data_IF_419169614362
#
_entry.id   IF_419169614362
#
_cell.length_a   1.000
_cell.length_b   1.000
_cell.length_c   1.000
_cell.angle_alpha   90.00
_cell.angle_beta   90.00
_cell.angle_gamma   90.00
#
_symmetry.space_group_name_H-M   'P 1'
#
loop_
_entity.id
_entity.type
_entity.pdbx_description
1 polymer ?
#
# COMPACT_ATOMS: atom_id res chain seq x y z
N UNK A 1 45.49 -27.37 -2.06
CA UNK A 1 44.57 -26.47 -1.45
C UNK A 1 43.76 -25.30 -2.10
N UNK A 2 42.90 -25.01 -2.45
CA UNK A 2 41.98 -24.07 -2.76
C UNK A 2 40.60 -24.05 -2.02
N UNK A 3 40.20 -23.15 -1.13
CA UNK A 3 38.81 -23.05 -0.57
C UNK A 3 38.07 -22.11 -1.82
N UNK A 4 36.89 -22.70 -1.83
CA UNK A 4 35.81 -22.20 -2.03
C UNK A 4 35.40 -21.44 -1.61
N UNK A 5 35.33 -20.21 -0.97
CA UNK A 5 34.11 -19.53 -0.42
C UNK A 5 33.02 -19.34 -0.79
N UNK A 6 32.25 -20.48 -0.61
CA UNK A 6 30.77 -20.07 -0.73
C UNK A 6 30.67 -18.47 -0.11
N UNK A 7 29.93 -17.45 -0.76
CA UNK A 7 29.01 -16.63 -0.81
C UNK A 7 27.87 -17.30 -0.58
N UNK A 8 27.16 -17.56 0.99
CA UNK A 8 26.08 -17.82 1.06
C UNK A 8 25.37 -16.73 0.72
N UNK A 9 24.28 -16.62 -0.59
CA UNK A 9 23.35 -16.59 -0.80
C UNK A 9 22.19 -16.24 0.20
N UNK A 10 22.21 -16.37 1.39
CA UNK A 10 21.82 -15.93 2.56
C UNK A 10 20.30 -15.04 2.20
N UNK A 11 19.50 -15.69 2.03
CA UNK A 11 17.57 -14.66 1.57
C UNK A 11 17.46 -13.57 2.91
N UNK A 12 17.52 -12.29 1.99
CA UNK A 12 17.04 -12.07 3.29
C UNK A 12 15.57 -12.30 3.81
N UNK A 13 15.90 -11.72 5.87
CA UNK A 13 14.48 -12.09 6.62
C UNK A 13 13.40 -12.11 5.54
N UNK A 14 13.18 -10.89 5.07
CA UNK A 14 11.71 -10.57 4.47
C UNK A 14 11.37 -11.59 3.20
N UNK A 15 12.32 -12.21 2.61
CA UNK A 15 11.86 -12.78 1.44
C UNK A 15 11.02 -13.99 1.20
N UNK A 16 10.26 -14.17 2.62
CA UNK A 16 9.18 -14.53 2.47
C UNK A 16 7.98 -13.75 2.47
N UNK A 17 8.37 -12.15 2.18
CA UNK A 17 7.35 -11.21 1.68
C UNK A 17 7.64 -11.12 0.30
N UNK A 18 8.59 -11.47 -0.39
CA UNK A 18 8.66 -11.62 -2.12
C UNK A 18 7.74 -12.62 -2.82
N UNK A 19 7.65 -13.49 -2.05
CA UNK A 19 6.61 -14.55 -2.83
C UNK A 19 5.42 -13.76 -2.81
N UNK A 20 5.41 -13.41 -4.04
CA UNK A 20 3.92 -13.01 -5.14
C UNK A 20 3.65 -14.67 -4.44
N UNK A 21 2.31 -14.53 -3.75
CA UNK A 21 0.95 -15.12 -3.39
C UNK A 21 0.87 -15.93 -4.87
N UNK A 22 1.54 -17.06 -4.92
CA UNK A 22 -0.16 -18.11 -5.69
C UNK A 22 -1.18 -18.07 -4.82
N UNK A 23 -1.98 -16.83 -4.44
CA UNK A 23 -3.27 -17.47 -4.26
C UNK A 23 -3.40 -18.03 -5.85
N UNK A 24 -4.59 -19.13 -5.47
CA UNK A 24 -5.12 -19.69 -6.02
C UNK A 24 -5.80 -18.63 -7.35
N UNK A 25 -5.37 -18.52 -8.53
CA UNK A 25 -5.66 -17.27 -9.71
C UNK A 25 -7.07 -17.18 -9.65
N UNK A 26 -8.16 -18.01 -9.08
CA UNK A 26 -9.13 -18.36 -9.80
C UNK A 26 -10.18 -17.53 -8.44
N UNK A 27 -9.85 -16.97 -7.31
CA UNK A 27 -10.87 -16.73 -6.25
C UNK A 27 -10.55 -15.10 -6.57
N UNK A 28 -11.48 -14.21 -6.69
CA UNK A 28 -11.30 -12.61 -6.58
C UNK A 28 -12.44 -12.05 -5.64
N UNK A 29 -12.53 -12.74 -4.64
CA UNK A 29 -13.98 -12.51 -3.48
C UNK A 29 -13.24 -12.53 -1.97
N UNK A 30 -13.21 -12.05 -1.14
CA UNK A 30 -13.39 -12.23 -0.17
C UNK A 30 -13.49 -12.53 0.88
N UNK A 31 -13.32 -12.94 2.48
CA UNK A 31 -14.11 -13.83 3.10
C UNK A 31 -14.86 -12.86 3.32
N UNK A 32 -14.78 -11.65 4.01
CA UNK A 32 -16.10 -10.82 4.76
C UNK A 32 -16.76 -10.76 3.53
N UNK A 33 -16.40 -10.62 2.33
CA UNK A 33 -17.53 -10.44 0.73
C UNK A 33 -18.73 -11.88 0.45
N UNK A 34 -17.44 -12.67 1.00
CA UNK A 34 -18.23 -14.08 0.48
C UNK A 34 -19.50 -14.12 1.80
N UNK A 35 -19.26 -14.59 2.90
CA UNK A 35 -20.12 -13.92 3.83
C UNK A 35 -21.56 -13.27 3.67
N UNK A 36 -21.16 -12.19 3.55
CA UNK A 36 -21.77 -11.35 3.21
C UNK A 36 -22.93 -12.05 1.88
N UNK A 37 -21.99 -12.35 0.52
CA UNK A 37 -23.10 -12.93 -0.10
C UNK A 37 -23.91 -13.67 -0.48
N UNK A 38 -23.34 -14.67 0.49
CA UNK A 38 -24.18 -15.80 0.99
C UNK A 38 -25.40 -15.86 2.15
N UNK A 39 -25.20 -14.69 2.82
CA UNK A 39 -26.09 -14.50 3.51
C UNK A 39 -27.30 -13.75 2.60
N UNK A 40 -27.30 -12.63 2.17
CA UNK A 40 -28.07 -11.81 1.09
C UNK A 40 -28.69 -12.69 -0.01
N UNK A 41 -28.12 -13.35 -0.39
CA UNK A 41 -28.34 -14.60 -1.20
C UNK A 41 -29.40 -15.53 -0.96
N UNK A 42 -28.97 -16.23 0.46
CA UNK A 42 -30.14 -16.95 1.04
C UNK A 42 -31.21 -15.91 1.66
N UNK A 43 -31.09 -14.56 1.52
CA UNK A 43 -32.23 -13.68 1.96
C UNK A 43 -33.28 -13.94 0.77
N UNK A 44 -32.36 -13.56 -0.29
CA UNK A 44 -33.19 -13.45 -1.61
C UNK A 44 -33.94 -14.40 -2.12
N UNK A 45 -33.52 -15.93 -1.88
CA UNK A 45 -33.85 -16.73 -2.22
C UNK A 45 -35.18 -17.04 -1.48
N UNK A 46 -35.20 -17.18 0.14
CA UNK A 46 -36.15 -17.17 0.92
C UNK A 46 -37.49 -15.86 0.50
N UNK A 47 -36.78 -15.05 0.11
CA UNK A 47 -37.84 -14.11 0.05
C UNK A 47 -38.56 -14.15 -1.51
N UNK A 48 -37.96 -14.39 -2.51
CA UNK A 48 -38.30 -14.73 -3.86
C UNK A 48 -39.62 -16.33 -3.50
N UNK A 49 -39.38 -16.90 -2.31
CA UNK A 49 -40.45 -17.89 -2.33
C UNK A 49 -41.71 -17.74 -1.72
N UNK A 50 -41.24 -16.14 -1.65
CA UNK A 50 -42.77 -15.47 -0.58
C UNK A 50 -43.49 -14.52 -1.92
N UNK A 51 -42.78 -14.06 -3.05
CA UNK A 51 -43.07 -13.38 -4.00
C UNK A 51 -43.50 -13.74 -5.23
N UNK A 52 -44.16 -14.61 -5.64
CA UNK A 52 -44.63 -15.70 -6.81
C UNK A 52 -44.24 -15.02 -8.03
N UNK A 53 -44.71 -13.26 -8.19
CA UNK A 53 -44.72 -12.13 -9.19
C UNK A 53 -42.86 -11.94 -9.74
N UNK A 54 -42.15 -12.09 -8.59
CA UNK A 54 -40.39 -11.88 -8.67
C UNK A 54 -39.70 -12.99 -8.85
N UNK A 55 -40.49 -14.08 -8.56
CA UNK A 55 -39.33 -15.20 -8.28
C UNK A 55 -38.56 -15.67 -9.55
N UNK A 56 -38.56 -14.84 -10.79
CA UNK A 56 -38.28 -15.38 -12.39
C UNK A 56 -36.64 -14.27 -11.43
N UNK A 57 -37.01 -12.90 -11.44
CA UNK A 57 -35.85 -12.01 -11.41
C UNK A 57 -34.86 -12.51 -10.08
N UNK A 58 -35.47 -12.70 -8.63
CA UNK A 58 -34.99 -13.16 -7.57
C UNK A 58 -34.04 -14.61 -7.63
N UNK A 59 -34.53 -15.53 -8.01
CA UNK A 59 -34.20 -16.77 -8.04
C UNK A 59 -32.52 -16.69 -8.66
N UNK A 60 -32.28 -16.36 -9.51
CA UNK A 60 -30.89 -16.33 -10.58
C UNK A 60 -30.18 -15.05 -9.55
N UNK A 61 -30.46 -13.99 -9.21
CA UNK A 61 -29.91 -12.75 -8.43
C UNK A 61 -29.46 -13.53 -6.83
N UNK A 62 -30.18 -14.27 -6.28
CA UNK A 62 -30.31 -15.18 -4.88
C UNK A 62 -28.94 -15.84 -5.58
N UNK A 63 -29.24 -16.72 -6.27
CA UNK A 63 -28.33 -18.35 -6.75
C UNK A 63 -26.95 -17.58 -7.20
N UNK A 64 -26.97 -16.57 -8.09
CA UNK A 64 -25.60 -16.02 -8.87
C UNK A 64 -24.62 -15.43 -7.02
N UNK A 65 -25.17 -14.80 -5.81
CA UNK A 65 -24.59 -14.44 -5.02
C UNK A 65 -24.39 -15.45 -3.73
N UNK A 66 -25.27 -16.73 -3.57
CA UNK A 66 -24.82 -17.82 -3.37
C UNK A 66 -23.26 -17.80 -4.02
N UNK A 67 -23.45 -18.95 -5.12
CA UNK A 67 -22.22 -18.78 -5.59
C UNK A 67 -20.93 -18.46 -5.53
N UNK A 68 -21.61 -17.16 -5.84
CA UNK A 68 -20.02 -16.18 -4.92
C UNK A 68 -19.64 -16.23 -3.68
N UNK A 69 -20.27 -16.52 -2.93
CA UNK A 69 -19.84 -16.73 -1.34
C UNK A 69 -19.95 -18.01 -1.41
N UNK A 70 -19.97 -19.29 -2.38
CA UNK A 70 -19.21 -20.82 -1.90
C UNK A 70 -18.04 -20.54 -2.77
N UNK A 71 -18.22 -20.24 -3.92
CA UNK A 71 -16.99 -20.42 -5.03
C UNK A 71 -15.80 -19.48 -4.34
N UNK A 72 -16.18 -18.03 -4.39
CA UNK A 72 -15.31 -16.99 -4.23
C UNK A 72 -15.00 -16.53 -5.18
N UNK A 73 -15.70 -16.32 -6.33
CA UNK A 73 -15.66 -16.25 -7.80
C UNK A 73 -17.17 -15.43 -8.00
N UNK A 74 -16.19 -14.31 -8.79
CA UNK A 74 -17.27 -13.12 -9.28
C UNK A 74 -16.82 -13.01 -10.52
N UNK A 75 -17.72 -13.20 -12.02
CA UNK A 75 -17.24 -12.57 -13.18
C UNK A 75 -17.45 -11.16 -13.53
N UNK A 76 -18.09 -10.61 -12.20
CA UNK A 76 -18.38 -8.58 -12.41
C UNK A 76 -16.88 -8.33 -12.16
N UNK A 77 -16.83 -8.51 -11.07
CA UNK A 77 -15.27 -8.46 -10.42
C UNK A 77 -14.08 -8.64 -11.29
N UNK A 78 -14.05 -9.91 -11.81
CA UNK A 78 -13.13 -10.21 -13.09
C UNK A 78 -13.28 -9.30 -14.17
N UNK A 79 -14.49 -8.90 -14.94
CA UNK A 79 -14.79 -7.74 -15.60
C UNK A 79 -14.15 -6.15 -15.46
N UNK A 80 -14.59 -6.51 -13.96
CA UNK A 80 -13.83 -4.91 -13.55
C UNK A 80 -12.49 -4.23 -13.15
N UNK A 81 -11.69 -5.41 -13.22
CA UNK A 81 -10.20 -5.93 -12.86
C UNK A 81 -10.53 -5.47 -10.99
N UNK A 82 -11.11 -5.75 -9.84
CA UNK A 82 -11.74 -5.85 -8.87
C UNK A 82 -11.15 -7.52 -8.36
N UNK A 83 -10.21 -7.13 -7.07
CA UNK A 83 -10.08 -8.75 -6.36
C UNK A 83 -9.52 -8.01 -4.66
N UNK A 84 -11.07 -8.75 -4.42
CA UNK A 84 -11.02 -8.20 -3.01
C UNK A 84 -11.00 -9.67 -1.90
N UNK A 85 -10.64 -10.71 -2.55
CA UNK A 85 -9.73 -11.98 -2.26
C UNK A 85 -7.98 -11.79 -1.98
N UNK A 86 -7.67 -10.48 -1.90
CA UNK A 86 -6.36 -9.74 -1.38
C UNK A 86 -7.09 -9.21 -0.35
N UNK A 87 -7.69 -10.22 0.48
CA UNK A 87 -7.64 -9.81 2.06
C UNK A 87 -6.59 -10.40 2.80
N UNK A 88 -5.19 -9.63 3.42
CA UNK A 88 -4.35 -9.46 4.18
C UNK A 88 -3.40 -11.28 4.28
N UNK A 89 -2.31 -11.29 3.65
CA UNK A 89 -1.52 -11.77 4.33
C UNK A 89 -0.70 -10.37 4.52
N UNK A 90 -0.65 -10.13 6.31
CA UNK A 90 -0.42 -9.12 6.94
C UNK A 90 1.36 -9.06 6.95
N UNK A 91 1.86 -8.20 6.14
CA UNK A 91 3.31 -8.00 6.42
C UNK A 91 3.74 -7.08 7.82
N UNK A 92 4.35 -8.56 8.53
CA UNK A 92 4.43 -7.63 9.96
C UNK A 92 5.21 -6.52 9.79
N UNK A 93 5.57 -5.67 8.79
CA UNK A 93 6.01 -4.70 8.69
C UNK A 93 5.96 -3.42 8.64
N UNK A 94 4.22 -3.55 8.24
CA UNK A 94 3.12 -2.92 7.49
C UNK A 94 1.95 -3.21 7.83
N UNK A 95 1.19 -3.06 8.99
CA UNK A 95 0.59 -3.29 9.80
C UNK A 95 -0.14 -1.89 10.07
N UNK A 96 -1.40 -1.78 9.18
CA UNK A 96 -2.30 -1.01 10.06
C UNK A 96 -2.95 -1.08 11.08
N UNK A 97 -3.91 -0.32 12.25
CA UNK A 97 -4.26 -0.54 13.37
C UNK A 97 -5.57 -0.77 13.05
N UNK A 98 -5.97 -0.56 11.77
CA UNK A 98 -7.50 -1.04 11.40
C UNK A 98 -7.10 -2.57 10.86
N UNK A 99 -6.50 -3.03 10.71
CA UNK A 99 -6.46 -4.59 10.03
C UNK A 99 -6.79 -4.33 7.91
N UNK A 100 -7.43 -3.29 7.45
CA UNK A 100 -8.06 -3.51 5.90
C UNK A 100 -7.42 -2.27 5.49
N UNK A 101 -6.28 -2.11 4.58
CA UNK A 101 -5.90 -1.38 3.75
C UNK A 101 -5.33 -1.59 2.12
N UNK A 102 -5.48 -1.30 1.41
CA UNK A 102 -4.92 -1.18 -0.38
C UNK A 102 -3.32 -1.31 0.33
N UNK A 103 -2.95 -2.58 -0.43
CA UNK A 103 -1.38 -2.68 -0.21
C UNK A 103 -0.89 -2.13 -1.44
N UNK A 104 0.21 -1.09 -1.20
CA UNK A 104 0.74 -0.81 -2.91
C UNK A 104 2.36 -1.16 -1.99
N UNK A 105 3.11 -1.56 -3.04
CA UNK A 105 4.68 -1.91 -3.59
C UNK A 105 5.63 -1.63 -4.94
N UNK A 106 6.03 -1.39 -4.54
CA UNK A 106 7.13 -0.82 -5.64
C UNK A 106 8.21 -0.43 -5.23
N UNK A 107 9.59 -0.68 -6.27
CA UNK A 107 10.92 -1.18 -5.72
C UNK A 107 11.78 -0.41 -7.38
N UNK A 108 13.06 0.14 -6.81
CA UNK A 108 13.80 0.75 -7.78
C UNK A 108 15.13 0.37 -7.40
N UNK A 109 16.21 -0.03 -8.34
CA UNK A 109 17.55 -0.05 -7.88
C UNK A 109 18.37 1.22 -7.89
N UNK A 110 19.69 1.36 -7.20
CA UNK A 110 20.12 2.48 -7.04
C UNK A 110 21.76 1.99 -7.17
N UNK A 111 22.74 2.35 -8.20
CA UNK A 111 23.79 1.87 -8.78
C UNK A 111 24.60 1.99 -7.66
N UNK A 112 24.90 3.79 -7.52
CA UNK A 112 25.54 4.20 -7.09
C UNK A 112 26.13 4.57 -5.24
N UNK A 113 25.18 3.91 -4.75
CA UNK A 113 25.12 4.29 -3.37
C UNK A 113 24.78 2.93 -2.08
N UNK A 114 25.60 3.02 -1.13
CA UNK A 114 25.78 1.71 -0.70
C UNK A 114 24.38 1.73 0.42
N UNK A 115 24.27 0.46 0.74
CA UNK A 115 22.71 0.65 1.86
C UNK A 115 22.95 1.83 2.68
N UNK A 116 23.74 1.93 3.93
CA UNK A 116 23.82 2.35 4.87
C UNK A 116 23.31 4.42 4.35
N UNK A 117 24.41 4.30 3.38
CA UNK A 117 23.73 5.69 3.01
C UNK A 117 22.11 5.99 2.75
N UNK A 118 21.78 5.14 1.97
CA UNK A 118 20.34 5.26 1.63
C UNK A 118 19.36 5.30 3.08
N UNK A 119 20.02 3.75 3.64
CA UNK A 119 19.23 3.87 5.21
C UNK A 119 19.17 4.99 6.00
N UNK A 120 20.01 5.84 5.91
CA UNK A 120 20.70 7.13 6.81
C UNK A 120 19.93 8.41 6.28
N UNK A 121 19.98 8.55 5.04
CA UNK A 121 19.13 9.63 4.26
C UNK A 121 17.52 9.34 4.70
N UNK A 122 17.41 8.46 4.55
CA UNK A 122 15.61 7.75 4.82
C UNK A 122 15.41 7.82 6.00
N UNK A 123 15.85 7.71 6.80
CA UNK A 123 15.72 7.70 8.55
C UNK A 123 15.40 9.08 9.09
N UNK A 124 16.20 9.87 8.60
CA UNK A 124 15.96 11.20 8.52
C UNK A 124 14.68 11.28 7.14
N UNK A 125 13.48 11.21 8.16
CA UNK A 125 12.05 11.82 7.40
C UNK A 125 11.64 12.92 6.96
N UNK A 126 12.21 14.23 7.53
CA UNK A 126 12.44 15.33 7.12
C UNK A 126 12.97 15.28 5.74
N UNK A 127 13.96 14.29 5.23
CA UNK A 127 14.21 14.39 3.87
C UNK A 127 13.11 13.83 2.63
N UNK A 128 12.10 13.32 3.34
CA UNK A 128 11.08 12.83 2.48
C UNK A 128 10.30 13.84 1.64
N UNK A 129 9.88 15.07 2.28
CA UNK A 129 9.19 16.06 1.20
C UNK A 129 10.28 16.25 0.16
N UNK A 130 11.62 16.27 -0.14
CA UNK A 130 12.76 16.38 -1.01
C UNK A 130 11.94 15.58 -2.70
N UNK A 131 11.20 14.71 -2.28
CA UNK A 131 11.44 13.66 -3.38
C UNK A 131 9.57 12.96 -3.37
N UNK A 132 8.90 13.12 -2.51
CA UNK A 132 7.44 12.77 -2.01
C UNK A 132 6.92 13.87 -2.49
N UNK A 133 6.35 14.08 -3.63
CA UNK A 133 5.51 15.40 -4.08
C UNK A 133 4.14 15.81 -3.33
N UNK A 134 3.54 14.49 -2.93
CA UNK A 134 2.27 14.79 -2.05
C UNK A 134 2.74 15.32 -0.38
N UNK A 135 3.96 14.99 -0.10
CA UNK A 135 4.30 15.42 1.56
C UNK A 135 4.59 16.98 1.48
N UNK A 136 3.97 17.74 1.99
CA UNK A 136 4.45 19.29 2.20
C UNK A 136 5.78 19.38 3.29
N UNK A 137 5.51 18.38 4.44
CA UNK A 137 6.73 18.36 5.52
C UNK A 137 6.53 17.21 6.36
N UNK A 138 7.92 16.71 7.09
CA UNK A 138 7.23 16.10 8.18
C UNK A 138 8.80 16.90 8.89
N UNK A 139 8.13 17.06 10.13
CA UNK A 139 8.84 17.78 11.33
C UNK A 139 9.13 15.98 12.35
N UNK A 140 10.41 16.13 12.51
CA UNK A 140 10.70 14.85 13.30
C UNK A 140 10.40 15.56 15.15
N UNK A 141 9.92 14.86 15.65
CA UNK A 141 9.62 15.27 17.30
C UNK A 141 10.46 14.22 18.23
N UNK A 142 10.91 13.55 17.99
CA UNK A 142 12.18 12.63 19.07
C UNK A 142 12.24 11.46 18.10
N UNK A 143 12.85 10.68 18.81
CA UNK A 143 14.09 9.83 17.82
C UNK A 143 13.10 8.55 16.98
N UNK A 144 11.33 8.57 17.70
CA UNK A 144 10.91 7.39 16.80
C UNK A 144 9.76 8.19 17.01
N UNK A 145 9.08 9.60 16.75
CA UNK A 145 7.86 10.05 16.46
C UNK A 145 7.96 11.55 15.73
N UNK A 146 7.20 11.58 14.80
CA UNK A 146 7.07 12.78 13.84
C UNK A 146 6.02 12.95 13.46
N UNK A 147 5.43 14.40 13.04
CA UNK A 147 4.44 15.18 12.53
C UNK A 147 4.14 15.12 10.74
N UNK A 148 3.60 14.81 10.77
CA UNK A 148 3.45 14.67 8.85
C UNK A 148 2.60 15.57 8.19
N UNK A 149 2.91 15.99 7.06
CA UNK A 149 1.55 16.89 6.59
C UNK A 149 1.72 16.72 5.41
N UNK A 150 0.79 16.44 4.31
CA UNK A 150 0.40 16.52 3.19
C UNK A 150 -0.50 16.90 2.27
N UNK A 151 -0.78 17.18 0.81
CA UNK A 151 -1.72 17.63 0.26
C UNK A 151 -2.85 16.59 0.40
N UNK A 152 -4.19 17.33 0.62
CA UNK A 152 -5.33 16.40 0.45
C UNK A 152 -6.09 17.14 -0.87
N UNK A 153 -7.47 15.95 -0.72
CA UNK A 153 -8.64 16.58 -1.78
C UNK A 153 -8.91 17.91 -1.86
N UNK A 154 -8.98 18.08 -3.04
CA UNK A 154 -9.66 19.54 -3.65
C UNK A 154 -8.33 20.67 -2.80
N UNK A 155 -7.47 20.37 -2.50
CA UNK A 155 -6.17 21.76 -2.19
C UNK A 155 -6.32 21.41 -0.47
N UNK A 156 -6.89 20.59 0.39
CA UNK A 156 -6.92 20.57 1.94
C UNK A 156 -5.94 20.53 2.12
N UNK A 157 -5.51 20.39 3.31
CA UNK A 157 -4.21 19.77 3.75
C UNK A 157 -4.51 18.51 5.06
N UNK A 158 -3.62 17.62 5.23
CA UNK A 158 -3.92 16.60 6.18
C UNK A 158 -2.83 16.42 6.68
N UNK A 159 -3.16 16.10 8.19
CA UNK A 159 -1.84 16.35 9.18
C UNK A 159 -1.82 15.26 10.32
N UNK A 160 -1.17 14.04 10.81
CA UNK A 160 -0.85 13.65 11.20
C UNK A 160 -0.05 13.10 11.96
N UNK A 161 0.46 12.36 13.13
CA UNK A 161 1.73 12.28 13.69
C UNK A 161 2.37 10.50 13.42
N UNK A 162 3.09 10.24 13.10
CA UNK A 162 3.60 8.61 12.94
C UNK A 162 4.80 8.35 13.83
N UNK A 163 4.70 7.03 14.05
CA UNK A 163 5.55 6.17 14.98
C UNK A 163 6.66 5.37 14.16
N UNK A 164 8.02 5.19 13.86
CA UNK A 164 8.73 4.42 13.66
C UNK A 164 8.62 2.98 14.70
N UNK A 165 7.63 2.24 14.35
CA UNK A 165 7.45 1.13 15.48
C UNK A 165 8.52 -0.44 14.75
N UNK A 166 9.03 -0.76 13.81
CA UNK A 166 10.03 -1.45 13.83
C UNK A 166 11.55 -1.09 12.49
N UNK A 167 12.95 -1.45 13.25
CA UNK A 167 13.69 -0.78 12.94
C UNK A 167 14.68 -1.81 12.52
N UNK A 168 15.74 -2.33 11.51
CA UNK A 168 16.77 -2.88 11.40
C UNK A 168 17.77 -1.74 10.91
N UNK A 169 18.94 -1.73 11.27
CA UNK A 169 19.91 -1.15 10.93
C UNK A 169 20.10 -1.46 9.27
N UNK A 170 20.42 -0.62 9.07
CA UNK A 170 20.92 -0.73 7.15
C UNK A 170 19.78 -1.76 5.98
N UNK A 171 18.88 -2.15 6.64
CA UNK A 171 17.67 -3.40 6.04
C UNK A 171 16.48 -3.01 6.23
N UNK A 172 16.13 -1.96 6.92
CA UNK A 172 14.38 -1.59 7.50
C UNK A 172 14.25 -0.62 8.02
N UNK A 173 13.06 0.32 7.62
CA UNK A 173 12.75 1.10 8.69
C UNK A 173 10.88 1.18 8.11
N UNK A 174 10.06 0.38 9.37
CA UNK A 174 8.89 0.61 9.28
C UNK A 174 8.01 1.61 10.12
N UNK A 175 6.91 2.37 9.45
CA UNK A 175 6.61 3.18 10.23
C UNK A 175 4.72 3.21 10.26
N UNK A 176 4.10 3.96 10.90
CA UNK A 176 2.53 3.66 11.74
C UNK A 176 1.97 5.06 11.77
N UNK A 177 0.53 5.54 11.30
CA UNK A 177 0.14 6.80 12.29
C UNK A 177 -0.06 6.37 13.56
N UNK A 178 0.39 7.46 14.61
CA UNK A 178 -0.52 6.99 15.83
C UNK A 178 -2.07 6.57 15.88
N UNK A 179 -2.43 6.36 16.77
CA UNK A 179 -3.81 6.14 17.48
C UNK A 179 -4.81 7.60 17.33
N UNK A 180 -5.72 7.35 16.46
CA UNK A 180 -6.50 8.53 16.20
C UNK A 180 -6.44 9.36 15.47
N UNK A 181 -5.56 9.36 14.69
CA UNK A 181 -4.88 9.75 13.57
C UNK A 181 -5.83 10.28 12.89
N UNK A 182 -6.23 11.50 11.95
CA UNK A 182 -6.94 11.12 10.97
C UNK A 182 -6.91 11.00 9.07
N UNK A 183 -5.91 10.12 9.56
CA UNK A 183 -4.79 9.73 8.26
C UNK A 183 -4.98 7.94 8.94
N UNK A 184 -5.50 6.86 8.76
CA UNK A 184 -4.75 5.63 9.34
C UNK A 184 -3.79 5.20 8.08
N UNK A 185 -2.20 5.00 8.12
CA UNK A 185 -1.46 4.77 7.06
C UNK A 185 -0.35 4.05 7.84
N UNK A 186 0.31 3.36 7.39
CA UNK A 186 1.48 2.19 7.61
C UNK A 186 2.02 1.99 6.32
N UNK A 187 3.68 2.04 6.30
CA UNK A 187 4.98 1.88 5.64
C UNK A 187 5.88 1.28 6.11
N UNK A 188 6.44 0.69 5.07
CA UNK A 188 7.91 0.08 4.99
C UNK A 188 8.99 0.22 3.64
N UNK A 189 9.56 1.24 4.29
CA UNK A 189 11.19 0.36 3.36
C UNK A 189 11.70 0.01 3.76
N UNK A 190 12.36 -0.43 2.41
CA UNK A 190 13.88 -2.04 2.79
C UNK A 190 14.71 -1.90 1.57
N UNK A 191 15.69 -2.27 2.05
CA UNK A 191 17.15 -1.94 1.57
C UNK A 191 17.93 -3.55 1.77
N UNK A 192 18.44 -3.84 0.16
CA UNK A 192 18.96 -4.43 -0.14
C UNK A 192 19.53 -4.82 -1.35
N UNK A 193 20.95 -5.06 -0.60
CA UNK A 193 22.19 -5.79 -1.78
C UNK A 193 21.69 -6.45 -2.81
N UNK A 194 21.96 -5.68 -4.23
CA UNK A 194 22.09 -6.21 -5.20
C UNK A 194 23.09 -6.40 -6.00
N UNK A 195 23.81 -7.71 -5.97
CA UNK A 195 25.13 -8.01 -6.41
C UNK A 195 25.53 -7.32 -7.74
N UNK A 196 26.71 -6.42 -7.68
CA UNK A 196 27.15 -5.88 -8.85
C UNK A 196 26.14 -5.00 -9.44
N UNK A 197 25.12 -4.49 -9.12
CA UNK A 197 24.36 -3.15 -9.22
C UNK A 197 23.64 -2.39 -8.00
N UNK A 198 24.26 -2.37 -7.19
CA UNK A 198 24.04 -1.40 -6.09
C UNK A 198 23.23 -1.86 -4.98
N UNK A 199 21.98 -0.89 -4.74
CA UNK A 199 21.31 -0.97 -3.60
C UNK A 199 20.00 -1.15 -4.41
N UNK A 200 18.71 -2.09 -4.04
CA UNK A 200 17.12 -1.88 -4.23
C UNK A 200 16.64 -1.39 -2.95
N UNK A 201 15.76 -0.50 -3.30
CA UNK A 201 15.08 0.07 -2.45
C UNK A 201 13.92 -0.42 -2.53
N UNK A 202 12.64 -0.95 -1.29
CA UNK A 202 11.84 -1.06 -1.83
C UNK A 202 10.28 -0.53 -0.89
N UNK A 203 9.62 -0.16 -1.06
CA UNK A 203 8.44 0.35 -0.62
C UNK A 203 7.25 -0.23 -0.31
N UNK A 204 6.84 -0.63 0.51
CA UNK A 204 5.64 -1.24 1.19
C UNK A 204 4.71 0.05 1.56
N UNK A 205 3.53 0.64 1.14
CA UNK A 205 2.60 1.30 2.17
C UNK A 205 1.29 0.41 2.23
N UNK A 206 0.35 1.13 3.09
CA UNK A 206 -0.78 0.41 3.03
C UNK A 206 -1.88 1.37 3.65
N UNK A 207 -2.89 1.86 3.54
CA UNK A 207 -3.69 3.01 3.64
C UNK A 207 -5.27 2.59 3.81
N UNK A 208 -5.68 3.07 4.96
CA UNK A 208 -7.15 3.03 4.84
C UNK A 208 -7.61 4.30 3.94
N UNK A 209 -8.45 4.18 2.79
CA UNK A 209 -9.08 5.50 2.59
C UNK A 209 -10.39 6.27 3.67
N UNK A 210 -10.08 7.11 4.09
CA UNK A 210 -11.40 8.05 4.92
C UNK A 210 -12.15 7.89 4.72
N UNK A 211 -12.93 6.81 5.78
CA UNK A 211 -14.07 6.07 6.03
C UNK A 211 -14.95 6.40 7.95
N UNK A 212 -14.06 7.56 8.12
CA UNK A 212 -15.31 7.84 9.35
C UNK A 212 -14.43 9.12 10.08
N UNK A 213 -14.14 10.36 10.38
CA UNK A 213 -15.51 11.24 11.00
C UNK A 213 -16.09 11.78 9.76
N UNK A 214 -15.75 11.80 8.35
CA UNK A 214 -16.14 12.53 7.12
C UNK A 214 -16.80 10.91 6.26
N UNK A 215 -18.17 10.99 6.58
CA UNK A 215 -19.45 10.06 5.87
C UNK A 215 -18.78 10.05 4.44
N UNK A 216 -19.60 8.69 4.19
CA UNK A 216 -18.46 8.40 3.06
C UNK A 216 -19.17 8.70 1.64
N UNK A 217 -18.14 9.47 1.00
CA UNK A 217 -18.29 10.03 -0.68
C UNK A 217 -16.65 10.16 -1.04
N UNK A 218 -15.33 9.40 -0.51
CA UNK A 218 -14.25 10.04 -0.57
C UNK A 218 -13.71 8.67 -1.30
N UNK A 219 -14.15 8.47 -2.05
CA UNK A 219 -13.51 7.02 -3.03
C UNK A 219 -12.59 7.40 -4.10
N UNK A 220 -12.85 8.33 -4.91
CA UNK A 220 -12.06 9.67 -5.84
C UNK A 220 -11.23 10.61 -5.48
N UNK A 221 -10.92 11.28 -4.37
CA UNK A 221 -10.32 12.18 -4.53
C UNK A 221 -8.27 11.91 -3.66
N UNK A 222 -7.94 10.84 -4.01
CA UNK A 222 -6.69 10.03 -4.08
C UNK A 222 -6.54 10.08 -5.44
N UNK A 223 -5.50 11.07 -6.13
CA UNK A 223 -5.15 10.78 -7.93
C UNK A 223 -5.35 9.49 -8.33
N UNK A 224 -5.42 10.09 -9.43
CA UNK A 224 -5.31 8.76 -10.84
C UNK A 224 -3.95 7.88 -10.30
N UNK A 225 -3.87 6.91 -9.92
CA UNK A 225 -3.55 5.83 -9.28
C UNK A 225 -2.15 5.77 -8.14
N UNK A 226 -2.37 5.73 -7.02
CA UNK A 226 -2.04 6.13 -6.03
C UNK A 226 -0.39 4.90 -6.33
N UNK A 227 -0.11 3.37 -7.42
CA UNK A 227 1.00 2.73 -7.49
C UNK A 227 1.71 3.56 -8.27
N UNK A 228 1.28 4.38 -9.07
CA UNK A 228 2.12 5.20 -9.74
C UNK A 228 3.02 6.30 -9.12
N UNK A 229 1.89 6.89 -8.01
CA UNK A 229 2.32 8.09 -7.19
C UNK A 229 4.03 7.38 -6.57
N UNK A 230 3.82 6.07 -5.64
CA UNK A 230 5.10 5.51 -5.40
C UNK A 230 6.13 5.56 -6.65
N UNK A 231 5.72 4.99 -7.43
CA UNK A 231 6.85 4.65 -8.79
C UNK A 231 7.57 5.87 -8.66
N UNK A 232 6.80 7.01 -8.94
CA UNK A 232 7.28 8.31 -8.96
C UNK A 232 8.49 8.75 -8.44
N UNK A 233 7.86 8.70 -7.43
CA UNK A 233 8.31 9.08 -5.62
C UNK A 233 10.01 8.47 -5.49
N UNK A 234 9.68 6.64 -5.83
CA UNK A 234 10.97 6.37 -5.90
C UNK A 234 11.64 6.42 -6.97
N UNK A 235 11.47 6.79 -8.35
CA UNK A 235 12.51 7.46 -9.09
C UNK A 235 12.98 8.42 -8.90
N UNK A 236 12.49 9.98 -8.56
CA UNK A 236 12.82 11.02 -7.19
C UNK A 236 13.93 10.89 -6.60
N UNK A 237 13.44 10.02 -5.53
CA UNK A 237 14.44 9.01 -4.56
C UNK A 237 16.08 8.81 -5.33
N UNK A 238 15.73 8.32 -5.99
CA UNK A 238 16.87 7.64 -7.26
C UNK A 238 17.54 8.54 -7.67
N UNK A 239 17.20 9.35 -7.90
CA UNK A 239 17.65 11.14 -8.48
C UNK A 239 18.83 11.74 -7.59
N UNK A 240 18.24 12.16 -6.27
CA UNK A 240 18.24 12.79 -5.07
C UNK A 240 19.50 11.70 -4.94
N UNK A 241 19.30 10.97 -4.55
CA UNK A 241 20.92 10.13 -4.51
C UNK A 241 21.91 9.49 -5.41
N UNK A 242 21.49 9.78 -6.41
CA UNK A 242 22.42 9.55 -7.55
C UNK A 242 22.90 11.03 -8.22
N UNK A 243 22.78 12.09 -7.98
CA UNK A 243 22.54 13.10 -8.59
C UNK A 243 23.22 14.63 -7.13
N UNK A 244 22.83 14.20 -6.40
CA UNK A 244 23.10 14.81 -4.92
C UNK A 244 22.03 16.11 -4.90
N UNK A 245 21.46 16.37 -5.94
CA UNK A 245 20.18 17.49 -5.90
C UNK A 245 18.87 17.38 -7.16
N UNK A 246 17.78 17.47 -6.51
CA UNK A 246 16.94 18.15 -7.77
C UNK A 246 16.32 19.32 -7.74
N UNK A 247 16.29 19.57 -8.89
CA UNK A 247 15.81 20.72 -9.50
C UNK A 247 14.43 21.01 -9.42
N UNK A 248 14.01 21.52 -8.71
CA UNK A 248 12.32 21.94 -8.13
C UNK A 248 11.53 22.45 -9.82
N UNK A 249 10.31 21.68 -10.54
CA UNK A 249 9.87 21.92 -11.34
C UNK A 249 9.43 23.42 -11.11
N UNK A 250 9.85 24.68 -11.47
CA UNK A 250 8.92 25.80 -11.37
C UNK A 250 8.34 25.97 -12.50
N UNK A 251 7.17 25.78 -12.25
CA UNK A 251 6.15 26.01 -13.37
C UNK A 251 6.15 27.75 -13.03
N UNK A 252 6.74 28.45 -14.16
CA UNK A 252 6.63 29.59 -14.92
C UNK A 252 5.41 30.07 -15.21
N UNK A 253 4.38 30.60 -14.15
CA UNK A 253 3.14 31.32 -14.19
C UNK A 253 3.46 32.40 -15.45
N UNK A 254 3.26 32.20 -16.82
CA UNK A 254 3.54 33.59 -17.41
C UNK A 254 2.72 34.55 -17.24
N UNK A 255 2.49 35.36 -16.78
CA UNK A 255 1.55 36.66 -16.84
C UNK A 255 1.45 37.23 -17.94
N UNK A 256 0.74 37.31 -18.89
CA UNK A 256 0.55 38.19 -19.94
C UNK A 256 -0.97 39.31 -19.93
#
# INVERSE_FOLDING_TARGET
MTASTGVSDRAAPWDNLRRTERGDSRINVGRTERLVSAIAGAALLVYSLRQRRLRALLMPLGGGLIKRGVTGVCEVNRAMGRNSAVEGTSSPVASLHSGQGNKIEEAVTIATRPRDELFQFWRNFENLPRFMDNLESVTVLDDRRSHWVAKGPLGTRVEWDAEIHNEIEDELIAWRSLPGADVDQAGSVHFSPVVNRGTEVRVVMRYAPPGGKFGGAVAHILGEDPKRQVADDLRRFKQVMEAGEVVPSTTTSRTD
#
